data_IF_022462256660
#
_entry.id   IF_022462256660
#
_cell.length_a   1.000
_cell.length_b   1.000
_cell.length_c   1.000
_cell.angle_alpha   90.00
_cell.angle_beta   90.00
_cell.angle_gamma   90.00
#
_symmetry.space_group_name_H-M   'P 1'
#
loop_
_entity.id
_entity.type
_entity.pdbx_description
1 polymer ?
#
# COMPACT_ATOMS: atom_id res chain seq x y z
N UNK A 1 -7.91 16.82 22.51
CA UNK A 1 -7.12 16.08 21.28
C UNK A 1 -6.87 17.11 19.85
N UNK A 2 -5.81 17.65 19.82
CA UNK A 2 -5.54 18.60 18.71
C UNK A 2 -6.13 18.07 17.41
N UNK A 3 -6.76 18.77 16.92
CA UNK A 3 -7.40 18.58 15.48
C UNK A 3 -6.33 17.62 14.43
N UNK A 4 -5.43 17.88 14.33
CA UNK A 4 -4.51 18.36 13.64
C UNK A 4 -3.66 16.45 14.12
N UNK A 5 -3.17 15.96 15.33
CA UNK A 5 -3.04 14.67 15.81
C UNK A 5 -3.87 13.86 15.57
N UNK A 6 -5.53 14.28 16.02
CA UNK A 6 -6.43 12.92 15.68
C UNK A 6 -6.19 12.82 13.92
N UNK A 7 -6.25 13.40 13.20
CA UNK A 7 -6.12 13.43 11.61
C UNK A 7 -4.71 12.19 11.13
N UNK A 8 -3.74 12.08 11.92
CA UNK A 8 -3.09 11.69 11.73
C UNK A 8 -2.59 9.80 12.03
N UNK A 9 -3.48 9.74 13.66
CA UNK A 9 -3.54 8.79 13.89
C UNK A 9 -4.92 7.98 13.23
N UNK A 10 -6.15 8.83 12.89
CA UNK A 10 -6.90 8.41 11.72
C UNK A 10 -6.35 7.50 10.61
N UNK A 11 -5.00 8.35 10.19
CA UNK A 11 -4.50 8.08 8.53
C UNK A 11 -3.62 7.13 9.01
N UNK A 12 -2.96 6.38 10.16
CA UNK A 12 -2.44 5.75 10.38
C UNK A 12 -3.18 4.21 10.95
N UNK A 13 -4.22 4.55 11.52
CA UNK A 13 -5.36 3.63 11.66
C UNK A 13 -5.53 3.22 10.53
N UNK A 14 -6.31 3.74 9.56
CA UNK A 14 -6.90 3.20 8.39
C UNK A 14 -5.96 2.31 7.28
N UNK A 15 -4.28 2.94 7.55
CA UNK A 15 -3.45 1.67 6.98
C UNK A 15 -3.01 0.62 7.17
N UNK A 16 -2.78 0.44 8.75
CA UNK A 16 -2.75 -0.73 9.37
C UNK A 16 -4.00 -1.55 9.51
N UNK A 17 -5.22 -1.02 9.01
CA UNK A 17 -6.54 -1.91 9.36
C UNK A 17 -6.49 -2.21 7.55
N UNK A 18 -6.40 -1.71 6.99
CA UNK A 18 -6.19 -1.69 5.28
C UNK A 18 -4.96 -3.01 5.42
N UNK A 19 -4.35 -3.01 5.73
CA UNK A 19 -3.19 -4.00 5.60
C UNK A 19 -3.34 -5.28 6.64
N UNK A 20 -3.69 -5.18 7.80
CA UNK A 20 -4.27 -6.46 8.41
C UNK A 20 -5.79 -7.09 7.61
N UNK A 21 -6.26 -6.57 7.18
CA UNK A 21 -7.46 -7.21 6.54
C UNK A 21 -7.04 -7.94 5.28
N UNK A 22 -6.00 -7.33 4.41
CA UNK A 22 -5.43 -7.87 3.06
C UNK A 22 -4.74 -9.15 3.38
N UNK A 23 -3.25 -9.08 4.42
CA UNK A 23 -2.82 -10.02 4.55
C UNK A 23 -3.37 -11.27 4.50
N UNK A 24 -4.15 -11.82 5.37
CA UNK A 24 -4.77 -13.42 5.92
C UNK A 24 -5.89 -13.58 4.17
N UNK A 25 -6.18 -12.66 3.14
CA UNK A 25 -7.21 -13.07 2.15
C UNK A 25 -5.87 -13.02 0.68
N UNK A 26 -4.75 -12.14 1.54
CA UNK A 26 -3.85 -11.83 -0.27
C UNK A 26 -3.74 -13.93 -0.61
N UNK A 27 -3.10 -14.49 0.58
CA UNK A 27 -2.51 -16.04 0.18
C UNK A 27 -3.93 -16.81 -0.69
N UNK A 28 -5.13 -16.82 -0.46
CA UNK A 28 -6.26 -17.27 -0.67
C UNK A 28 -6.26 -16.64 -2.72
N UNK A 29 -6.12 -15.50 -2.71
CA UNK A 29 -6.45 -14.67 -3.85
C UNK A 29 -5.08 -14.97 -5.00
N UNK A 30 -3.98 -15.19 -4.55
CA UNK A 30 -3.12 -16.19 -5.20
C UNK A 30 -3.21 -17.08 -5.56
N UNK A 31 -3.71 -18.34 -4.66
CA UNK A 31 -3.68 -19.40 -4.62
C UNK A 31 -5.25 -19.19 -5.95
N UNK A 32 -6.10 -18.77 -6.11
CA UNK A 32 -7.20 -19.16 -6.68
C UNK A 32 -6.91 -18.69 -8.50
N UNK A 33 -5.72 -17.65 -8.63
CA UNK A 33 -5.18 -17.35 -9.84
C UNK A 33 -3.91 -18.62 -10.04
N UNK A 34 -3.75 -19.44 -8.93
CA UNK A 34 -2.65 -20.68 -9.69
C UNK A 34 -1.01 -20.24 -9.08
N UNK A 35 -0.96 -19.13 -8.28
CA UNK A 35 -0.12 -19.14 -7.59
C UNK A 35 0.89 -20.02 -6.91
N UNK A 36 2.25 -20.49 -7.06
CA UNK A 36 2.54 -21.59 -6.25
C UNK A 36 2.60 -20.26 -4.45
N UNK A 37 3.31 -20.87 -3.37
CA UNK A 37 3.48 -21.07 -2.33
C UNK A 37 4.86 -20.07 -2.25
N UNK A 38 5.57 -20.10 -3.19
CA UNK A 38 6.85 -19.58 -3.55
C UNK A 38 6.24 -18.34 -4.00
N UNK A 39 5.54 -18.16 -5.01
CA UNK A 39 4.83 -17.19 -5.90
C UNK A 39 4.32 -16.16 -4.63
N UNK A 40 3.43 -16.69 -4.13
CA UNK A 40 2.32 -16.10 -3.02
C UNK A 40 3.78 -15.56 -2.06
N UNK A 41 4.97 -15.70 -1.33
CA UNK A 41 5.67 -15.51 -0.66
C UNK A 41 6.15 -14.25 -0.86
N UNK A 42 6.76 -14.23 -2.39
CA UNK A 42 6.93 -13.29 -2.83
C UNK A 42 6.39 -12.09 -3.38
N UNK A 43 5.04 -12.06 -3.60
CA UNK A 43 3.61 -11.51 -3.27
C UNK A 43 3.53 -10.47 -1.85
N UNK A 44 3.59 -11.15 -1.12
CA UNK A 44 3.78 -11.05 0.38
C UNK A 44 5.37 -9.92 0.28
N UNK A 45 6.35 -10.61 -0.07
CA UNK A 45 7.54 -10.05 0.15
C UNK A 45 7.90 -8.61 -0.63
N UNK A 46 6.51 -8.49 -1.77
CA UNK A 46 6.94 -7.74 -2.60
C UNK A 46 6.61 -5.84 -1.77
N UNK A 47 5.24 -6.25 -1.05
CA UNK A 47 4.62 -5.34 0.04
C UNK A 47 5.91 -4.95 1.29
N UNK A 48 6.39 -5.63 1.71
CA UNK A 48 7.93 -5.00 2.55
C UNK A 48 8.74 -4.98 1.57
N UNK A 49 9.09 -5.05 0.70
CA UNK A 49 10.15 -4.40 -0.11
C UNK A 49 10.00 -3.10 -0.53
N UNK A 50 9.34 -3.11 -1.04
CA UNK A 50 8.70 -1.49 -1.35
C UNK A 50 8.21 -0.68 -0.15
N UNK A 51 7.82 -0.90 0.79
CA UNK A 51 7.84 -0.35 2.05
C UNK A 51 8.82 0.03 2.79
N UNK A 52 9.98 -0.74 2.89
CA UNK A 52 11.59 -0.70 2.84
C UNK A 52 12.01 0.48 1.97
N UNK A 53 11.90 0.55 0.72
CA UNK A 53 12.12 1.74 -0.22
C UNK A 53 11.51 2.94 -0.12
N UNK A 54 9.83 3.26 0.78
CA UNK A 54 9.12 3.79 0.63
C UNK A 54 8.98 5.08 1.89
N UNK A 55 9.77 4.28 2.91
CA UNK A 55 9.68 4.88 4.04
C UNK A 55 10.54 6.09 4.19
N UNK A 56 11.94 5.69 3.65
CA UNK A 56 12.95 7.00 3.68
C UNK A 56 12.61 7.70 2.13
N UNK A 57 12.11 7.37 1.54
CA UNK A 57 11.85 8.29 0.22
C UNK A 57 10.43 9.14 0.94
N UNK A 58 9.29 8.64 1.69
CA UNK A 58 8.35 9.53 1.79
C UNK A 58 8.96 10.09 3.01
N UNK A 59 9.59 9.95 3.96
CA UNK A 59 10.46 10.83 4.76
C UNK A 59 10.75 12.06 4.40
N UNK A 60 11.95 11.89 3.30
CA UNK A 60 12.31 12.74 2.83
C UNK A 60 11.97 13.64 2.05
N UNK A 61 10.92 13.11 1.71
CA UNK A 61 9.67 13.91 0.18
C UNK A 61 9.13 15.12 1.52
N UNK A 62 8.55 14.19 2.73
CA UNK A 62 7.60 14.97 3.78
C UNK A 62 8.86 16.40 4.86
N UNK A 63 9.84 16.21 4.47
CA UNK A 63 10.83 17.23 5.00
C UNK A 63 11.31 18.20 4.28
N UNK A 64 10.47 17.81 2.45
CA UNK A 64 11.22 18.72 2.04
C UNK A 64 9.70 20.09 1.30
N UNK A 65 8.82 19.20 1.03
CA UNK A 65 7.47 19.90 0.75
C UNK A 65 6.52 19.91 2.19
N UNK A 66 6.83 19.61 3.17
CA UNK A 66 5.64 19.66 4.36
C UNK A 66 5.04 18.37 4.72
N UNK A 67 5.12 17.87 5.77
CA UNK A 67 4.37 16.68 6.11
C UNK A 67 3.10 16.06 5.37
N UNK A 68 2.19 17.10 6.20
CA UNK A 68 0.49 16.77 5.49
C UNK A 68 0.38 16.91 4.64
N UNK A 69 0.78 17.11 3.04
CA UNK A 69 0.39 17.24 1.82
C UNK A 69 1.30 15.58 1.63
N UNK A 70 2.22 15.22 1.97
CA UNK A 70 3.15 14.00 1.63
C UNK A 70 1.87 12.65 2.87
N UNK A 71 1.54 12.91 3.50
CA UNK A 71 0.48 11.86 4.54
C UNK A 71 -0.65 11.74 3.18
N UNK A 72 -1.21 13.10 2.61
CA UNK A 72 -2.67 12.70 1.97
C UNK A 72 -2.37 12.04 0.57
N UNK A 73 -1.19 11.93 0.19
CA UNK A 73 -0.25 11.57 -0.68
C UNK A 73 -0.38 9.84 -0.76
N UNK A 74 0.14 9.64 0.33
CA UNK A 74 0.84 8.19 0.68
C UNK A 74 -1.01 7.38 0.98
N UNK A 75 -1.90 8.35 1.87
CA UNK A 75 -3.11 7.46 1.43
C UNK A 75 -3.84 7.75 0.56
N UNK A 76 -3.20 8.42 -0.73
CA UNK A 76 -4.00 8.51 -1.37
C UNK A 76 -3.34 6.77 -2.41
N UNK A 77 -2.29 7.08 -2.28
CA UNK A 77 -1.52 5.62 -2.75
C UNK A 77 -2.06 4.63 -2.27
N UNK A 78 -2.21 4.58 -1.37
CA UNK A 78 -2.55 3.30 -0.92
C UNK A 78 -4.34 3.24 -1.50
N UNK A 79 -4.85 3.93 -1.18
CA UNK A 79 -6.10 3.84 -2.07
C UNK A 79 -6.32 3.47 -3.39
N UNK A 80 -5.28 3.94 -4.30
CA UNK A 80 -4.87 3.58 -5.40
C UNK A 80 -4.54 2.10 -5.65
N UNK A 81 -3.58 1.27 -4.44
CA UNK A 81 -3.05 0.13 -4.43
C UNK A 81 -4.32 -0.54 -4.00
N UNK A 82 -5.42 -0.68 -3.29
CA UNK A 82 -6.49 -1.31 -2.63
C UNK A 82 -7.62 -1.03 -4.09
N UNK A 83 -7.37 0.03 -5.10
CA UNK A 83 -8.56 -0.40 -6.06
C UNK A 83 -8.40 -1.20 -7.18
N UNK A 84 -6.15 -1.30 -7.33
CA UNK A 84 -5.86 -1.95 -8.30
C UNK A 84 -5.99 -4.00 -7.44
N UNK A 85 -6.36 -3.67 -6.50
CA UNK A 85 -6.43 -5.39 -5.84
C UNK A 85 -8.08 -5.29 -6.17
N UNK A 86 -8.80 -4.74 -5.76
CA UNK A 86 -10.19 -4.90 -5.91
C UNK A 86 -10.54 -4.86 -7.62
N UNK A 87 -9.87 -4.26 -8.26
CA UNK A 87 -9.94 -4.70 -9.73
C UNK A 87 -9.24 -5.62 -10.51
N UNK A 88 -8.58 -6.31 -9.69
CA UNK A 88 -7.33 -7.26 -10.45
C UNK A 88 -7.97 -8.17 -11.29
N UNK A 89 -8.79 -8.53 -10.67
CA UNK A 89 -9.68 -9.87 -11.83
C UNK A 89 -9.80 -9.11 -13.02
N UNK A 90 -10.95 -7.85 -12.93
CA UNK A 90 -11.03 -6.80 -14.16
C UNK A 90 -9.83 -6.59 -15.28
N UNK A 91 -9.38 -5.82 -14.39
CA UNK A 91 -8.05 -5.35 -15.04
C UNK A 91 -6.95 -6.60 -15.46
N UNK A 92 -6.66 -7.63 -14.97
CA UNK A 92 -5.86 -8.19 -15.77
C UNK A 92 -6.72 -9.27 -16.62
N UNK A 93 -7.53 -9.98 -16.38
CA UNK A 93 -8.38 -10.18 -17.50
C UNK A 93 -8.73 -9.69 -18.78
N UNK A 94 -8.88 -8.24 -18.48
CA UNK A 94 -9.25 -7.15 -19.89
C UNK A 94 -7.87 -7.41 -20.34
N UNK A 95 -6.93 -7.04 -20.29
CA UNK A 95 -5.58 -7.02 -20.18
C UNK A 95 -4.79 -8.42 -21.19
N UNK A 96 -4.87 -9.63 -20.56
CA UNK A 96 -5.37 -10.86 -20.93
C UNK A 96 -5.93 -11.21 -22.54
N UNK A 97 -6.93 -10.26 -22.46
CA UNK A 97 -8.20 -10.63 -23.56
C UNK A 97 -7.10 -10.37 -24.95
N UNK A 98 -5.99 -8.74 -24.57
CA UNK A 98 -5.98 -7.89 -25.77
C UNK A 98 -4.33 -8.65 -26.06
N UNK A 99 -3.76 -9.49 -25.25
CA UNK A 99 -2.48 -9.88 -25.26
C UNK A 99 -2.47 -11.37 -25.72
N UNK A 100 -3.18 -12.26 -24.64
CA UNK A 100 -2.43 -14.00 -25.10
C UNK A 100 -3.90 -14.36 -23.75
N UNK A 101 -5.39 -14.37 -24.23
CA UNK A 101 -6.17 -14.83 -23.37
C UNK A 101 -5.94 -16.02 -22.82
N UNK A 102 -5.28 -17.14 -22.75
CA UNK A 102 -4.49 -17.99 -22.35
C UNK A 102 -4.05 -17.74 -21.12
N UNK A 103 -3.20 -16.78 -20.82
CA UNK A 103 -2.63 -16.09 -20.06
C UNK A 103 -2.94 -15.51 -18.85
N UNK A 104 -4.52 -15.35 -19.11
CA UNK A 104 -4.86 -14.02 -17.64
C UNK A 104 -4.74 -14.26 -16.36
N UNK A 105 -4.47 -15.40 -15.78
CA UNK A 105 -4.22 -15.82 -14.64
C UNK A 105 -3.01 -14.97 -14.28
N UNK A 106 -2.05 -14.55 -15.35
CA UNK A 106 -0.41 -14.46 -14.93
C UNK A 106 -1.03 -12.98 -14.96
N UNK A 107 -2.13 -12.03 -16.09
CA UNK A 107 -1.78 -10.70 -15.79
C UNK A 107 -2.17 -10.38 -14.54
N UNK A 108 -3.43 -11.22 -14.16
CA UNK A 108 -4.41 -11.02 -12.82
C UNK A 108 -3.38 -11.12 -11.43
N UNK A 109 -2.14 -11.85 -11.34
CA UNK A 109 -1.27 -12.27 -10.36
C UNK A 109 -0.54 -10.78 -10.88
N UNK A 110 0.18 -10.04 -11.71
CA UNK A 110 1.00 -9.26 -12.41
C UNK A 110 0.09 -7.84 -11.59
N UNK A 111 -1.24 -7.67 -11.67
CA UNK A 111 -1.82 -6.89 -11.18
C UNK A 111 -1.61 -6.56 -9.62
N UNK A 112 -2.31 -8.26 -9.16
CA UNK A 112 -2.15 -8.16 -7.55
C UNK A 112 -0.42 -7.49 -6.95
N UNK A 113 0.83 -8.02 -7.76
CA UNK A 113 1.93 -7.38 -7.67
C UNK A 113 2.20 -6.08 -7.31
N UNK A 114 1.23 -5.36 -8.71
CA UNK A 114 1.37 -4.04 -8.59
C UNK A 114 0.87 -2.98 -7.33
N UNK A 115 -0.67 -3.63 -7.27
CA UNK A 115 -1.05 -2.99 -6.01
C UNK A 115 -0.35 -3.43 -4.98
N UNK A 116 0.54 -4.62 -4.48
CA UNK A 116 0.89 -4.64 -3.45
C UNK A 116 2.24 -3.71 -3.59
N UNK A 117 2.97 -3.63 -4.78
CA UNK A 117 3.86 -2.51 -4.54
C UNK A 117 3.89 -1.03 -4.67
N UNK A 118 2.88 -0.51 -5.14
CA UNK A 118 2.04 0.86 -5.31
C UNK A 118 1.90 1.06 -3.77
N UNK A 119 0.87 -0.01 -3.13
CA UNK A 119 0.63 0.19 -1.44
C UNK A 119 1.42 -0.28 -0.27
N UNK A 120 2.76 -0.74 -0.78
CA UNK A 120 4.24 -1.05 -0.15
C UNK A 120 4.59 0.35 0.13
N UNK A 121 5.10 0.75 -1.26
CA UNK A 121 6.03 1.90 -1.53
C UNK A 121 5.15 3.31 -0.81
N UNK A 122 3.43 3.31 -1.15
CA UNK A 122 2.76 4.44 -0.07
C UNK A 122 3.00 4.17 1.21
N UNK A 123 2.25 2.88 1.92
CA UNK A 123 2.39 2.48 3.26
C UNK A 123 3.48 2.85 3.93
N UNK A 124 4.67 3.31 3.59
CA UNK A 124 5.98 4.08 4.10
C UNK A 124 5.53 5.35 4.96
N UNK A 125 4.43 5.61 4.89
CA UNK A 125 4.07 6.54 5.42
C UNK A 125 3.97 7.14 7.28
N UNK A 126 4.55 5.79 7.61
CA UNK A 126 4.87 5.64 9.28
C UNK A 126 5.59 6.62 10.25
N UNK A 127 6.77 6.17 9.19
CA UNK A 127 8.12 7.20 9.73
C UNK A 127 7.34 8.82 9.62
N UNK A 128 6.54 9.48 8.67
CA UNK A 128 6.31 11.09 8.28
C UNK A 128 5.52 11.08 9.62
N UNK A 129 4.06 9.97 10.21
CA UNK A 129 3.66 10.13 10.96
C UNK A 129 3.75 10.37 12.20
N UNK A 130 4.74 9.91 12.65
CA UNK A 130 5.66 9.52 13.67
C UNK A 130 6.71 11.57 13.98
N UNK A 131 7.21 11.59 13.11
CA UNK A 131 7.83 12.71 13.22
C UNK A 131 7.08 14.37 13.20
N UNK A 132 5.67 13.57 12.03
CA UNK A 132 4.98 14.92 12.28
C UNK A 132 4.54 14.80 13.70
N UNK A 133 4.31 14.14 14.57
CA UNK A 133 3.60 13.96 16.15
C UNK A 133 4.73 14.49 17.03
N UNK A 134 5.86 14.37 16.82
CA UNK A 134 7.00 15.10 17.30
C UNK A 134 6.88 16.31 17.20
N UNK A 135 6.73 16.98 15.84
CA UNK A 135 6.50 18.50 15.25
C UNK A 135 5.48 19.28 16.11
N UNK A 136 4.37 18.47 16.52
CA UNK A 136 3.28 19.12 17.17
C UNK A 136 2.98 18.60 18.71
N UNK A 137 3.87 17.80 19.62
CA UNK A 137 3.95 17.66 20.61
C UNK A 137 4.16 18.53 21.39
N UNK A 138 3.92 19.53 22.46
CA UNK A 138 4.13 20.58 23.58
C UNK A 138 4.43 20.08 24.64
N UNK A 139 4.68 21.15 25.56
CA UNK A 139 4.93 20.31 27.37
C UNK A 139 3.27 20.51 27.89
N UNK A 140 2.75 20.94 26.96
CA UNK A 140 1.30 20.68 27.75
C UNK A 140 0.38 19.59 26.86
N UNK A 141 0.93 19.12 25.91
CA UNK A 141 0.12 17.77 25.28
C UNK A 141 0.29 16.51 24.75
#
# INVERSE_FOLDING_TARGET
MNKRLLSIILIVFIDLLGFSLILPLLPYYAEKYGATQFVTGLLVASYAAMQLLGAPLLGRLSDRYGRRPILLASVFGTFLGFLLLGFADEIGSALAGAFNPQAANLFVLGILFLSRMVDGLTGGNLSVAQAYISDVTDESN
#
